data_IF_607166612086
#
_entry.id   IF_607166612086
#
_cell.length_a   1.000
_cell.length_b   1.000
_cell.length_c   1.000
_cell.angle_alpha   90.00
_cell.angle_beta   90.00
_cell.angle_gamma   90.00
#
_symmetry.space_group_name_H-M   'P 1'
#
loop_
_entity.id
_entity.type
_entity.pdbx_description
1 polymer ?
#
# COMPACT_ATOMS: atom_id res chain seq x y z
N UNK A 1 17.93 42.17 38.07
CA UNK A 1 18.06 40.84 37.64
C UNK A 1 17.00 39.89 37.31
N UNK A 2 17.28 39.45 35.79
CA UNK A 2 16.40 39.05 34.82
C UNK A 2 15.35 37.60 35.44
N UNK A 3 14.65 37.12 34.97
CA UNK A 3 13.56 35.93 35.08
C UNK A 3 12.54 36.22 34.49
N UNK A 4 13.16 36.11 33.12
CA UNK A 4 11.85 35.81 31.96
C UNK A 4 11.38 34.56 31.80
N UNK A 5 10.32 34.20 32.37
CA UNK A 5 9.38 32.56 31.80
C UNK A 5 9.50 32.71 30.76
N UNK A 6 10.11 31.58 29.60
CA UNK A 6 9.95 31.52 28.17
C UNK A 6 8.91 30.39 28.59
N UNK A 7 7.77 31.26 27.96
CA UNK A 7 6.07 30.93 27.62
C UNK A 7 6.50 29.70 26.97
N UNK A 8 6.41 28.47 26.42
CA UNK A 8 6.65 27.45 26.23
C UNK A 8 5.43 27.17 24.91
N UNK A 9 5.30 27.95 23.43
CA UNK A 9 4.21 27.72 22.96
C UNK A 9 4.82 26.74 22.36
N UNK A 10 3.61 26.06 23.16
CA UNK A 10 3.33 24.26 22.39
C UNK A 10 2.45 24.88 21.32
N UNK A 11 3.31 25.61 19.97
CA UNK A 11 2.20 24.90 18.97
C UNK A 11 2.02 22.99 18.43
N UNK A 12 0.71 23.20 19.29
CA UNK A 12 -0.08 22.10 19.45
C UNK A 12 -0.93 22.46 17.77
N UNK A 13 -0.37 22.43 16.92
CA UNK A 13 -0.54 21.62 15.24
C UNK A 13 -1.92 20.95 15.64
N UNK A 14 -3.17 21.23 15.79
CA UNK A 14 -4.03 20.28 16.03
C UNK A 14 -4.14 19.42 14.75
N UNK A 15 -2.77 18.77 14.37
CA UNK A 15 -3.01 17.39 13.84
C UNK A 15 -4.58 16.57 14.22
N UNK A 16 -5.44 16.61 13.26
CA UNK A 16 -6.37 15.83 13.58
C UNK A 16 -5.94 14.65 13.51
N UNK A 17 -6.34 13.29 14.02
CA UNK A 17 -6.04 11.96 13.70
C UNK A 17 -6.58 11.43 12.35
N UNK A 18 -5.50 11.15 11.41
CA UNK A 18 -6.15 10.24 10.26
C UNK A 18 -6.98 9.37 10.48
N UNK A 19 -8.41 9.96 9.86
CA UNK A 19 -9.63 8.90 10.13
C UNK A 19 -9.42 7.24 9.68
N UNK A 20 -9.57 6.61 10.80
CA UNK A 20 -9.53 4.54 10.49
C UNK A 20 -9.66 4.79 9.35
N UNK A 21 -9.27 3.58 8.69
CA UNK A 21 -9.49 2.78 7.44
C UNK A 21 -10.47 1.50 7.74
N UNK A 22 -11.99 1.82 7.38
CA UNK A 22 -12.41 0.02 7.81
C UNK A 22 -11.83 -1.15 6.66
N UNK A 23 -12.21 -2.08 7.07
CA UNK A 23 -12.23 -3.25 5.84
C UNK A 23 -13.23 -2.66 4.95
N UNK A 24 -12.88 -3.82 3.93
CA UNK A 24 -13.65 -3.91 2.58
C UNK A 24 -14.94 -4.71 3.10
N UNK A 25 -15.98 -3.68 2.95
CA UNK A 25 -17.50 -4.69 3.02
C UNK A 25 -17.52 -6.21 2.27
N UNK A 26 -17.08 -5.96 1.07
CA UNK A 26 -17.72 -6.73 -0.22
C UNK A 26 -16.50 -7.88 0.07
N UNK A 27 -16.46 -9.30 -0.42
CA UNK A 27 -15.81 -10.19 -0.42
C UNK A 27 -15.05 -9.91 -2.19
N UNK A 28 -14.15 -10.56 -1.79
CA UNK A 28 -12.64 -9.87 -3.32
C UNK A 28 -13.64 -10.22 -4.54
N UNK A 29 -14.54 -11.64 -5.20
CA UNK A 29 -14.72 -11.63 -5.95
C UNK A 29 -15.95 -10.55 -6.67
N UNK A 30 -16.39 -9.66 -5.45
CA UNK A 30 -17.79 -8.58 -5.48
C UNK A 30 -16.90 -7.66 -6.90
N UNK A 31 -17.74 -7.08 -7.76
CA UNK A 31 -17.76 -6.95 -8.97
C UNK A 31 -17.23 -5.05 -8.35
N UNK A 32 -18.47 -4.70 -7.59
CA UNK A 32 -18.63 -3.79 -6.20
C UNK A 32 -17.92 -3.25 -5.41
N UNK A 33 -17.11 -4.15 -5.16
CA UNK A 33 -15.42 -4.30 -4.05
C UNK A 33 -14.63 -2.64 -4.19
N UNK A 34 -14.39 -2.41 -5.49
CA UNK A 34 -13.35 -1.47 -5.73
C UNK A 34 -13.99 -0.48 -5.39
N UNK A 35 -14.96 0.13 -5.79
CA UNK A 35 -15.98 1.27 -5.58
C UNK A 35 -15.74 1.45 -3.98
N UNK A 36 -16.34 0.38 -3.28
CA UNK A 36 -16.63 0.32 -1.52
C UNK A 36 -14.93 0.21 -1.25
N UNK A 37 -14.08 -0.11 -1.48
CA UNK A 37 -12.65 0.31 -1.24
C UNK A 37 -12.21 1.81 -1.45
N UNK A 38 -12.75 2.49 -2.30
CA UNK A 38 -12.41 3.63 -2.77
C UNK A 38 -13.21 4.79 -1.64
N UNK A 39 -14.44 4.38 -1.22
CA UNK A 39 -15.08 4.83 -0.41
C UNK A 39 -14.50 4.88 0.85
N UNK A 40 -14.03 3.98 1.21
CA UNK A 40 -13.64 3.47 2.64
C UNK A 40 -11.99 4.40 2.95
N UNK A 41 -11.60 4.44 1.81
CA UNK A 41 -10.01 5.24 1.60
C UNK A 41 -9.72 6.96 1.45
N UNK A 42 -10.97 7.39 0.79
CA UNK A 42 -11.77 8.20 0.98
C UNK A 42 -11.10 9.13 2.16
N UNK A 43 -11.84 9.15 3.19
CA UNK A 43 -11.55 10.24 4.42
C UNK A 43 -10.23 10.25 4.85
N UNK A 44 -9.59 9.05 4.54
CA UNK A 44 -8.06 9.14 5.34
C UNK A 44 -7.41 9.84 4.11
N UNK A 45 -7.47 9.93 2.65
CA UNK A 45 -6.56 10.84 1.79
C UNK A 45 -7.00 11.89 1.78
N UNK A 46 -8.35 12.21 1.97
CA UNK A 46 -8.58 13.90 2.11
C UNK A 46 -7.72 14.68 3.40
N UNK A 47 -7.93 13.71 4.74
CA UNK A 47 -7.16 13.87 5.67
C UNK A 47 -5.47 14.26 5.52
N UNK A 48 -4.87 13.28 4.37
CA UNK A 48 -3.63 13.56 3.82
C UNK A 48 -3.52 14.55 3.33
N UNK A 49 -4.13 15.10 2.63
CA UNK A 49 -4.13 16.26 1.54
C UNK A 49 -4.04 17.19 2.14
N UNK A 50 -5.38 17.04 2.76
CA UNK A 50 -5.99 18.86 4.05
C UNK A 50 -4.12 19.06 5.06
N UNK A 51 -3.57 17.69 5.47
CA UNK A 51 -2.46 17.98 6.38
C UNK A 51 -1.39 18.50 5.82
N UNK A 52 -1.29 18.06 4.44
CA UNK A 52 -0.08 18.60 3.24
C UNK A 52 -0.22 19.96 3.16
N UNK A 53 -1.48 20.45 2.85
CA UNK A 53 -1.73 21.69 2.48
C UNK A 53 -1.60 22.54 3.48
N UNK A 54 -1.64 22.36 4.52
CA UNK A 54 -1.63 23.44 6.25
C UNK A 54 -0.20 23.11 6.51
N UNK A 55 1.23 22.31 5.66
CA UNK A 55 2.08 22.59 5.65
C UNK A 55 2.81 23.05 4.71
N UNK A 56 1.85 24.09 3.93
CA UNK A 56 2.33 24.39 2.99
C UNK A 56 2.54 23.81 1.68
N UNK A 57 2.43 22.90 1.31
CA UNK A 57 2.53 21.89 -0.34
C UNK A 57 1.49 22.79 -0.98
N UNK A 58 2.03 23.22 -2.18
CA UNK A 58 1.04 23.33 -2.79
C UNK A 58 0.26 21.78 -3.77
N UNK A 59 -1.39 22.04 -3.70
CA UNK A 59 -2.13 20.88 -4.57
C UNK A 59 -1.90 20.13 -5.60
N UNK A 60 -0.77 20.58 -6.43
CA UNK A 60 -0.08 19.95 -7.60
C UNK A 60 0.96 19.43 -7.18
N UNK A 61 2.20 19.54 -5.95
CA UNK A 61 2.80 19.03 -5.26
C UNK A 61 2.59 17.68 -4.45
N UNK A 62 1.71 17.70 -3.71
CA UNK A 62 0.76 16.47 -3.20
C UNK A 62 0.26 15.82 -4.06
N UNK A 63 -0.86 16.41 -5.00
CA UNK A 63 -1.42 15.09 -6.17
C UNK A 63 0.00 14.32 -6.87
N UNK A 64 1.27 15.08 -7.75
CA UNK A 64 1.76 14.35 -8.09
C UNK A 64 3.11 13.31 -7.07
N UNK A 65 3.35 14.07 -6.30
CA UNK A 65 3.87 13.17 -5.12
C UNK A 65 3.36 11.68 -4.69
N UNK A 66 1.46 11.50 -4.62
CA UNK A 66 0.69 10.73 -4.08
C UNK A 66 0.42 9.83 -5.27
N UNK A 67 0.17 10.59 -6.17
CA UNK A 67 0.28 9.92 -8.00
C UNK A 67 1.52 8.69 -7.85
N UNK A 68 2.69 9.21 -7.67
CA UNK A 68 4.23 8.40 -7.94
C UNK A 68 4.50 7.62 -7.24
N UNK A 69 4.13 7.83 -5.62
CA UNK A 69 3.74 6.90 -4.45
C UNK A 69 2.92 5.23 -4.95
N UNK A 70 1.52 5.77 -5.42
CA UNK A 70 0.72 4.54 -5.67
C UNK A 70 1.03 4.07 -6.60
N UNK A 71 1.94 4.48 -7.92
CA UNK A 71 2.37 4.00 -9.11
C UNK A 71 3.29 3.13 -8.75
N UNK A 72 4.74 3.56 -8.01
CA UNK A 72 5.48 2.83 -7.64
C UNK A 72 5.31 1.82 -6.30
N UNK A 73 4.16 2.05 -5.37
CA UNK A 73 3.65 1.06 -4.90
C UNK A 73 3.02 -0.03 -5.73
N UNK A 74 2.13 -0.12 -6.82
CA UNK A 74 1.34 -0.97 -7.85
C UNK A 74 2.33 -1.58 -8.32
N UNK A 75 4.03 -1.28 -8.72
CA UNK A 75 4.76 -1.71 -9.49
C UNK A 75 5.26 -3.24 -8.58
N UNK A 76 5.67 -2.39 -7.28
CA UNK A 76 6.39 -3.38 -6.53
C UNK A 76 5.72 -4.56 -6.20
N UNK A 77 3.95 -4.19 -6.45
CA UNK A 77 3.16 -5.59 -5.70
C UNK A 77 2.64 -6.20 -7.21
N UNK A 78 2.91 -5.63 -8.05
CA UNK A 78 2.98 -6.66 -9.37
C UNK A 78 3.91 -7.40 -9.76
N UNK A 79 5.19 -6.94 -9.50
CA UNK A 79 6.64 -7.37 -9.82
C UNK A 79 6.70 -8.75 -8.57
N UNK A 80 6.49 -8.40 -6.98
CA UNK A 80 6.11 -9.50 -6.59
C UNK A 80 5.21 -10.74 -7.03
N UNK A 81 4.04 -10.28 -7.26
CA UNK A 81 3.00 -11.44 -8.26
C UNK A 81 3.57 -12.03 -9.68
N UNK A 82 4.52 -11.32 -9.99
CA UNK A 82 4.88 -11.98 -11.39
C UNK A 82 6.37 -12.78 -10.74
N UNK A 83 7.05 -12.61 -9.98
CA UNK A 83 7.78 -13.50 -8.87
C UNK A 83 7.27 -15.07 -8.82
N UNK A 84 6.28 -14.64 -7.66
CA UNK A 84 5.20 -15.50 -7.15
C UNK A 84 5.07 -16.49 -8.42
N UNK A 85 3.95 -15.91 -8.97
CA UNK A 85 3.80 -16.85 -10.30
C UNK A 85 5.22 -17.87 -11.14
N UNK A 86 6.52 -17.15 -11.73
CA UNK A 86 7.56 -17.76 -11.86
C UNK A 86 7.73 -19.18 -11.06
N UNK A 87 8.00 -18.79 -9.45
CA UNK A 87 8.30 -19.74 -8.64
C UNK A 87 7.33 -20.93 -8.72
N UNK A 88 6.14 -20.55 -8.38
CA UNK A 88 4.99 -21.45 -8.64
C UNK A 88 5.43 -22.28 -9.76
N UNK A 89 5.53 -21.48 -10.98
CA UNK A 89 5.85 -22.29 -12.35
C UNK A 89 7.15 -23.26 -12.12
N UNK A 90 7.86 -22.98 -11.85
CA UNK A 90 9.66 -23.40 -11.48
C UNK A 90 9.06 -24.85 -10.53
N UNK A 91 8.25 -24.36 -9.66
CA UNK A 91 8.17 -25.73 -8.68
C UNK A 91 7.51 -27.03 -9.44
N UNK A 92 6.47 -26.24 -9.86
CA UNK A 92 5.47 -27.72 -10.72
C UNK A 92 6.42 -28.38 -11.81
N UNK A 93 7.35 -27.52 -12.18
CA UNK A 93 8.37 -28.10 -13.25
C UNK A 93 9.14 -28.95 -13.07
N UNK A 94 9.90 -28.83 -11.71
CA UNK A 94 10.86 -29.50 -10.87
C UNK A 94 10.06 -30.48 -10.48
N UNK A 95 8.64 -30.61 -10.10
CA UNK A 95 8.41 -31.68 -9.38
C UNK A 95 8.17 -32.74 -10.34
N UNK A 96 7.37 -31.92 -11.07
CA UNK A 96 7.23 -33.24 -12.82
C UNK A 96 8.57 -33.75 -13.65
N UNK A 97 9.62 -33.30 -13.37
CA UNK A 97 10.90 -33.58 -13.54
C UNK A 97 11.78 -34.47 -13.15
N UNK A 98 11.72 -34.36 -11.11
CA UNK A 98 11.76 -35.61 -10.48
C UNK A 98 10.54 -36.64 -10.70
N UNK A 99 9.51 -36.39 -10.90
CA UNK A 99 8.42 -37.37 -11.00
C UNK A 99 8.73 -38.34 -12.32
N UNK A 100 9.47 -37.71 -13.32
CA UNK A 100 9.43 -38.46 -14.63
C UNK A 100 10.92 -39.18 -14.15
N UNK A 101 11.89 -38.79 -13.79
CA UNK A 101 13.13 -39.41 -13.14
C UNK A 101 12.81 -40.36 -12.51
N UNK A 102 12.24 -40.03 -11.45
CA UNK A 102 11.83 -41.44 -10.58
C UNK A 102 11.24 -42.82 -11.53
N UNK A 103 10.75 -42.52 -12.43
CA UNK A 103 9.60 -43.72 -13.08
C UNK A 103 10.77 -44.05 -14.22
N UNK A 104 10.69 -42.94 -15.01
CA UNK A 104 12.26 -43.84 -16.12
C UNK A 104 13.36 -44.47 -15.38
N UNK A 105 14.11 -44.24 -14.61
CA UNK A 105 14.77 -44.28 -13.64
C UNK A 105 14.64 -46.11 -12.96
N UNK A 106 13.54 -46.70 -13.16
CA UNK A 106 13.02 -47.41 -12.36
C UNK A 106 12.21 -48.92 -13.64
N UNK A 107 12.60 -48.27 -14.99
CA UNK A 107 12.61 -49.16 -16.03
C UNK A 107 13.93 -49.32 -16.80
N UNK A 108 14.96 -49.24 -16.19
CA UNK A 108 16.14 -49.30 -16.64
C UNK A 108 16.86 -50.13 -15.57
#
# INVERSE_FOLDING_TARGET
MTGGTISTFVLSGCMAPVPPVEPPLLSEGSPDRPINCEVALEPAFEALVKASLVKGWSAQEIAETLLKLATEHAETIVGRQRVATQLYRWRVSSLVDMHVRQFLGRFR
#
